data_IF_319252661876
#
_entry.id   IF_319252661876
#
_cell.length_a   1.000
_cell.length_b   1.000
_cell.length_c   1.000
_cell.angle_alpha   90.00
_cell.angle_beta   90.00
_cell.angle_gamma   90.00
#
_symmetry.space_group_name_H-M   'P 1'
#
loop_
_entity.id
_entity.type
_entity.pdbx_description
1 polymer ?
#
# COMPACT_ATOMS: atom_id res chain seq x y z
N UNK A 1 4.67 -12.71 -1.82
CA UNK A 1 5.59 -12.02 -0.62
C UNK A 1 4.75 -10.69 -0.29
N UNK A 2 4.43 -11.03 0.86
CA UNK A 2 3.60 -9.90 1.48
C UNK A 2 4.49 -8.62 1.66
N UNK A 3 3.43 -7.39 2.22
CA UNK A 3 4.36 -5.97 1.67
C UNK A 3 5.56 -5.68 2.91
N UNK A 4 6.43 -5.07 2.47
CA UNK A 4 7.70 -5.38 3.59
C UNK A 4 7.40 -4.58 4.21
N UNK A 5 6.52 -3.48 4.63
CA UNK A 5 6.04 -2.92 5.95
C UNK A 5 6.05 -3.76 6.99
N UNK A 6 4.91 -5.01 6.74
CA UNK A 6 4.92 -5.99 7.71
C UNK A 6 5.99 -6.74 8.49
N UNK A 7 7.63 -6.29 7.44
CA UNK A 7 8.50 -7.04 7.91
C UNK A 7 9.03 -5.92 8.69
N UNK A 8 9.11 -4.67 8.67
CA UNK A 8 9.74 -3.44 8.97
C UNK A 8 10.61 -3.63 10.38
N UNK A 9 9.51 -3.93 11.15
CA UNK A 9 9.60 -3.84 12.45
C UNK A 9 11.39 -4.79 12.59
N UNK A 10 10.57 -6.73 12.32
CA UNK A 10 11.73 -7.21 12.55
C UNK A 10 12.83 -7.06 11.53
N UNK A 11 12.66 -6.62 10.70
CA UNK A 11 14.44 -6.00 10.07
C UNK A 11 14.86 -4.95 10.41
N UNK A 12 14.19 -4.16 11.58
CA UNK A 12 14.58 -3.29 11.86
C UNK A 12 15.39 -3.36 13.41
N UNK A 13 15.11 -4.70 13.90
CA UNK A 13 15.82 -5.62 15.04
C UNK A 13 17.07 -6.12 14.32
N UNK A 14 16.93 -6.63 13.31
CA UNK A 14 17.75 -7.53 12.10
C UNK A 14 19.15 -6.28 11.68
N UNK A 15 18.74 -4.98 11.86
CA UNK A 15 19.45 -3.97 11.23
C UNK A 15 19.64 -3.33 10.25
N UNK A 16 18.36 -3.51 9.53
CA UNK A 16 17.68 -2.92 8.13
C UNK A 16 16.99 -1.78 8.51
N UNK A 17 17.59 -0.51 8.11
CA UNK A 17 17.18 0.82 8.31
C UNK A 17 15.85 1.25 7.49
N UNK A 18 15.76 0.60 6.55
CA UNK A 18 14.98 1.08 5.24
C UNK A 18 14.59 -0.05 4.66
N UNK A 19 13.72 0.47 3.71
CA UNK A 19 12.61 -0.41 2.81
C UNK A 19 12.09 0.15 1.61
N UNK A 20 11.63 -1.05 0.56
CA UNK A 20 10.84 -0.49 -0.61
C UNK A 20 9.31 -0.66 -0.23
N UNK A 21 9.00 0.60 0.08
CA UNK A 21 7.59 0.94 0.11
C UNK A 21 6.34 1.26 -1.24
N UNK A 22 6.18 0.18 -2.06
CA UNK A 22 5.21 0.07 -3.17
C UNK A 22 3.71 1.04 -2.88
N UNK A 23 3.46 0.84 -1.89
CA UNK A 23 2.20 1.75 -1.63
C UNK A 23 2.31 3.38 -1.85
N UNK A 24 3.55 3.54 -1.41
CA UNK A 24 4.15 5.13 -1.63
C UNK A 24 3.88 5.46 -2.95
N UNK A 25 3.40 4.78 -3.51
CA UNK A 25 3.40 5.20 -5.32
C UNK A 25 1.87 5.81 -4.78
N UNK A 26 0.83 5.27 -4.36
CA UNK A 26 -0.24 6.25 -4.29
C UNK A 26 -1.18 6.55 -2.77
N UNK A 27 -0.16 6.49 -1.74
CA UNK A 27 -0.38 6.80 -0.20
C UNK A 27 0.80 7.51 0.29
N UNK A 28 1.72 7.98 -0.26
CA UNK A 28 2.80 8.33 0.85
C UNK A 28 2.89 9.30 1.82
N UNK A 29 1.92 9.78 1.67
CA UNK A 29 1.50 10.23 3.69
C UNK A 29 1.46 9.19 3.95
N UNK A 30 0.90 7.88 3.99
CA UNK A 30 0.74 7.12 5.33
C UNK A 30 2.09 5.96 5.13
N UNK A 31 2.49 6.36 4.17
CA UNK A 31 3.65 5.18 3.93
C UNK A 31 4.43 5.79 5.03
N UNK A 32 5.10 7.54 4.53
CA UNK A 32 5.98 8.15 5.78
C UNK A 32 5.74 8.15 6.88
N UNK A 33 4.30 8.13 7.35
CA UNK A 33 3.83 8.15 8.53
C UNK A 33 4.54 6.71 9.20
N UNK A 34 3.96 5.72 8.52
CA UNK A 34 4.49 4.21 9.13
C UNK A 34 6.04 4.28 9.33
N UNK A 35 6.82 4.81 7.97
CA UNK A 35 8.55 5.00 7.78
C UNK A 35 8.84 5.91 9.84
N UNK A 36 7.88 7.09 9.60
CA UNK A 36 8.59 7.69 11.12
C UNK A 36 8.41 7.34 12.11
N UNK A 37 6.97 6.48 12.42
CA UNK A 37 6.66 5.78 13.45
C UNK A 37 7.93 4.51 13.47
N UNK A 38 7.89 3.59 12.98
CA UNK A 38 9.36 2.80 13.16
C UNK A 38 10.21 3.28 13.25
N UNK A 39 10.96 3.94 13.21
CA UNK A 39 12.21 4.87 13.36
C UNK A 39 12.02 5.35 14.89
N UNK A 40 10.96 6.02 15.35
CA UNK A 40 10.66 6.75 16.43
C UNK A 40 10.17 5.45 17.58
N UNK A 41 10.15 4.16 17.52
CA UNK A 41 9.71 2.85 17.93
C UNK A 41 8.56 3.18 18.58
N UNK A 42 7.56 3.90 17.43
CA UNK A 42 5.93 3.95 18.52
C UNK A 42 5.07 3.16 17.46
N UNK A 43 5.41 1.74 18.55
CA UNK A 43 4.97 0.47 18.08
C UNK A 43 3.04 0.88 17.76
N UNK A 44 2.62 1.53 18.74
CA UNK A 44 0.87 1.46 18.46
C UNK A 44 0.71 2.24 17.65
N UNK A 45 1.32 3.23 16.93
CA UNK A 45 1.06 3.74 15.39
C UNK A 45 1.51 2.91 13.77
N UNK A 46 2.51 2.53 14.19
CA UNK A 46 3.12 1.16 13.23
C UNK A 46 1.62 -0.14 12.92
N UNK A 47 1.30 -0.57 14.60
CA UNK A 47 0.04 -1.87 14.71
C UNK A 47 -1.28 -1.07 14.10
N UNK A 48 -1.73 0.13 14.32
CA UNK A 48 -2.35 0.93 13.94
C UNK A 48 -2.92 1.04 12.83
N UNK A 49 -1.58 1.60 11.75
CA UNK A 49 -1.10 1.39 10.42
C UNK A 49 -1.46 0.23 9.77
N UNK A 50 -0.88 -0.91 10.48
CA UNK A 50 -0.81 -2.06 9.65
C UNK A 50 -2.51 -2.81 9.63
N UNK A 51 -3.42 -2.82 11.17
CA UNK A 51 -4.47 -3.11 10.74
C UNK A 51 -5.22 -2.15 9.87
N UNK A 52 -5.45 -1.25 10.03
CA UNK A 52 -6.68 -0.03 8.81
C UNK A 52 -5.78 -0.50 7.94
N UNK A 53 -4.92 -0.50 7.41
CA UNK A 53 -4.46 -0.32 5.81
C UNK A 53 -3.94 -1.63 5.95
N UNK A 54 -2.80 -2.18 6.05
CA UNK A 54 -2.00 -2.92 5.28
C UNK A 54 -2.69 -4.39 5.21
N UNK A 55 -2.97 -4.97 6.46
CA UNK A 55 -3.52 -6.48 6.30
C UNK A 55 -5.13 -6.49 5.76
N UNK A 56 -6.00 -5.58 5.40
CA UNK A 56 -6.71 -5.53 4.13
C UNK A 56 -6.69 -5.27 3.16
N UNK A 57 -5.48 -4.25 3.06
CA UNK A 57 -4.41 -4.32 1.51
C UNK A 57 -3.99 -5.69 1.02
N UNK A 58 -3.17 -6.65 1.80
CA UNK A 58 -2.68 -7.69 2.03
C UNK A 58 -3.43 -8.70 1.35
N UNK A 59 -5.15 -8.82 2.09
CA UNK A 59 -5.35 -9.71 1.53
C UNK A 59 -6.42 -9.69 0.15
N UNK A 60 -6.44 -7.87 -0.04
CA UNK A 60 -6.47 -7.76 -1.64
C UNK A 60 -5.43 -8.23 -2.22
N UNK A 61 -4.29 -7.96 -2.23
CA UNK A 61 -3.02 -8.43 -3.05
C UNK A 61 -2.87 -10.37 -2.98
N UNK A 62 -3.47 -10.35 -2.22
CA UNK A 62 -3.68 -12.43 -2.14
C UNK A 62 -4.35 -12.89 -3.31
N UNK A 63 -5.53 -12.51 -3.18
CA UNK A 63 -6.91 -12.66 -4.49
C UNK A 63 -6.36 -13.58 -5.65
N UNK A 64 -5.12 -12.95 -6.01
CA UNK A 64 -4.92 -13.18 -7.58
C UNK A 64 -3.05 -13.03 -7.61
N UNK A 65 -2.44 -14.21 -8.56
CA UNK A 65 -0.97 -13.83 -8.41
C UNK A 65 -1.02 -12.37 -9.71
N UNK A 66 -0.08 -11.83 -9.43
CA UNK A 66 0.58 -10.37 -9.89
C UNK A 66 -0.44 -9.24 -9.25
N UNK A 67 -1.23 -9.56 -8.26
CA UNK A 67 -1.52 -8.00 -7.62
C UNK A 67 -0.78 -7.67 -6.93
N UNK A 68 0.11 -7.93 -6.65
CA UNK A 68 1.18 -7.31 -6.26
C UNK A 68 1.90 -5.76 -6.46
N UNK A 69 1.64 -6.14 -8.19
CA UNK A 69 1.95 -5.09 -9.32
C UNK A 69 0.17 -4.23 -9.35
N UNK A 70 -0.22 -5.06 -9.67
CA UNK A 70 -1.73 -4.69 -10.88
C UNK A 70 -2.84 -3.88 -9.08
N UNK A 71 -2.62 -4.03 -8.20
CA UNK A 71 -3.29 -3.25 -6.87
C UNK A 71 -2.60 -1.97 -6.85
N UNK A 72 -1.10 -2.28 -7.21
CA UNK A 72 -0.49 -0.55 -6.72
C UNK A 72 -0.82 0.48 -8.24
N UNK A 73 -0.86 0.00 -9.45
CA UNK A 73 -1.39 0.40 -10.55
C UNK A 73 -2.59 0.98 -10.61
N UNK A 74 -3.74 0.24 -9.99
CA UNK A 74 -5.03 0.59 -9.48
C UNK A 74 -5.21 1.93 -8.82
N UNK A 75 -4.31 2.05 -7.79
CA UNK A 75 -4.08 2.53 -6.89
C UNK A 75 -3.82 4.04 -7.17
N UNK A 76 -3.19 4.40 -7.82
CA UNK A 76 -2.17 5.04 -8.48
C UNK A 76 -3.17 5.79 -9.70
N UNK A 77 -4.42 4.83 -10.20
CA UNK A 77 -4.96 5.13 -11.15
C UNK A 77 -6.39 6.13 -9.99
N UNK A 78 -6.67 5.43 -9.46
CA UNK A 78 -7.63 5.86 -8.35
C UNK A 78 -7.11 7.34 -7.98
N UNK A 79 -6.29 7.54 -7.24
CA UNK A 79 -5.30 8.63 -7.10
C UNK A 79 -5.28 9.94 -8.24
N UNK A 80 -5.97 9.57 -9.32
CA UNK A 80 -6.00 10.58 -10.17
C UNK A 80 -5.02 10.73 -11.45
N UNK A 81 -3.90 9.47 -11.23
CA UNK A 81 -2.48 9.68 -12.40
C UNK A 81 -2.98 8.79 -13.01
N UNK A 82 -2.51 8.92 -14.63
CA UNK A 82 -2.93 8.07 -15.98
C UNK A 82 -1.74 7.52 -16.04
N UNK A 83 -1.72 6.34 -15.07
CA UNK A 83 -0.86 4.82 -14.88
C UNK A 83 -1.05 3.91 -16.42
N UNK A 84 -2.47 3.69 -16.90
CA UNK A 84 -2.64 2.67 -17.55
C UNK A 84 -2.54 1.34 -16.99
N UNK A 85 -2.95 0.70 -17.99
CA UNK A 85 -3.07 -0.95 -17.79
C UNK A 85 -1.91 -1.58 -17.77
N UNK A 86 -1.72 -2.83 -16.46
CA UNK A 86 -0.61 -3.91 -16.67
C UNK A 86 -0.65 -4.85 -17.91
N UNK A 87 0.80 -4.94 -18.00
CA UNK A 87 0.94 -5.33 -18.96
C UNK A 87 0.84 -6.88 -18.60
N UNK A 88 0.03 -7.74 -20.04
CA UNK A 88 0.52 -9.41 -19.84
C UNK A 88 2.14 -9.74 -19.31
N UNK A 89 2.12 -11.03 -18.99
CA UNK A 89 0.51 -11.85 -18.44
C UNK A 89 -0.03 -11.38 -16.82
N UNK A 90 0.03 -10.09 -16.73
CA UNK A 90 -0.71 -9.39 -15.45
C UNK A 90 -2.13 -9.36 -15.72
N UNK A 91 -2.87 -8.78 -15.05
CA UNK A 91 -4.22 -8.29 -15.14
C UNK A 91 -4.21 -7.32 -14.00
N UNK A 92 -5.30 -6.31 -14.55
CA UNK A 92 -5.54 -5.68 -13.64
C UNK A 92 -6.95 -5.98 -12.71
N UNK A 93 -7.02 -5.23 -11.70
CA UNK A 93 -7.87 -5.65 -10.77
C UNK A 93 -9.73 -5.21 -11.30
N UNK A 94 -10.31 -6.52 -10.88
CA UNK A 94 -11.64 -5.74 -11.26
C UNK A 94 -12.61 -4.69 -10.92
N UNK A 95 -13.62 -4.49 -11.07
CA UNK A 95 -14.35 -3.01 -11.15
C UNK A 95 -14.29 -3.42 -9.20
N UNK A 96 -15.06 -4.23 -8.61
CA UNK A 96 -15.35 -4.15 -7.79
C UNK A 96 -14.38 -4.47 -6.62
N UNK A 97 -12.89 -5.00 -6.90
CA UNK A 97 -11.74 -5.09 -6.42
C UNK A 97 -11.33 -3.89 -6.48
N UNK A 98 -11.13 -2.80 -7.36
CA UNK A 98 -11.03 -1.40 -7.62
C UNK A 98 -11.87 -0.41 -6.34
N UNK A 99 -13.04 -1.42 -6.61
CA UNK A 99 -14.33 0.03 -5.17
C UNK A 99 -13.77 -0.52 -3.91
N UNK A 100 -13.06 -2.13 -3.89
CA UNK A 100 -12.79 -2.45 -2.35
C UNK A 100 -10.74 -1.39 -2.33
N UNK A 101 -10.34 -1.35 -3.18
CA UNK A 101 -8.93 -0.18 -2.81
C UNK A 101 -9.52 0.90 -2.81
N UNK A 102 -10.04 1.64 -3.42
CA UNK A 102 -11.12 3.24 -3.35
C UNK A 102 -11.37 3.25 -1.32
N UNK A 103 -12.23 2.37 -1.18
CA UNK A 103 -12.56 2.32 -0.18
C UNK A 103 -11.75 2.23 1.09
N UNK A 104 -10.59 1.93 0.97
CA UNK A 104 -9.10 1.50 1.86
C UNK A 104 -8.34 2.35 1.48
N UNK A 105 -8.38 2.95 0.35
CA UNK A 105 -7.10 4.57 0.12
C UNK A 105 -8.17 5.67 1.15
N UNK A 106 -9.40 5.64 1.18
CA UNK A 106 -10.39 6.32 2.50
C UNK A 106 -9.89 8.04 2.49
N UNK A 107 -9.28 8.34 3.63
CA UNK A 107 -8.78 9.80 3.86
C UNK A 107 -7.47 9.87 3.45
N UNK A 108 -6.88 8.81 2.72
CA UNK A 108 -5.57 9.25 1.89
C UNK A 108 -5.53 9.59 0.29
N UNK A 109 -7.33 9.79 0.30
CA UNK A 109 -7.14 10.21 -1.28
C UNK A 109 -6.92 11.34 -1.46
N UNK A 110 -6.42 11.52 -2.85
CA UNK A 110 -6.00 12.97 -3.21
C UNK A 110 -7.23 14.10 -2.90
N UNK A 111 -6.55 15.18 -2.51
CA UNK A 111 -7.56 16.14 -2.78
C UNK A 111 -7.77 16.85 -4.38
N UNK A 112 -8.61 17.05 -4.92
CA UNK A 112 -8.40 17.31 -6.27
C UNK A 112 -8.36 18.88 -6.18
N UNK A 113 -7.21 19.29 -6.75
CA UNK A 113 -7.78 21.01 -7.27
C UNK A 113 -8.18 21.48 -7.27
N UNK A 114 -8.99 22.44 -6.62
CA UNK A 114 -9.86 23.14 -6.87
C UNK A 114 -9.83 23.77 -8.44
#
# INVERSE_FOLDING_TARGET
MPTAEIYAEAYLGAGFTTYSSAVFNFVPALAQRFYAALHARDRATCEQILNDFFWPFIELRSRRKGYAVAAIKAGVRLQGFAAGPVRSPLSDLTAEEEAILERLIGDQARRKAA
#
